data_IF_409206855069
#
_entry.id   IF_409206855069
#
_cell.length_a   1.000
_cell.length_b   1.000
_cell.length_c   1.000
_cell.angle_alpha   90.00
_cell.angle_beta   90.00
_cell.angle_gamma   90.00
#
_symmetry.space_group_name_H-M   'P 1'
#
loop_
_entity.id
_entity.type
_entity.pdbx_description
1 polymer ?
#
# COMPACT_ATOMS: atom_id res chain seq x y z
N UNK A 1 6.75 -13.73 -10.74
CA UNK A 1 6.59 -15.44 -9.88
C UNK A 1 7.16 -14.75 -8.29
N UNK A 2 6.50 -15.27 -7.27
CA UNK A 2 7.82 -14.73 -6.47
C UNK A 2 8.25 -16.05 -5.99
N UNK A 3 9.68 -15.62 -5.40
CA UNK A 3 10.43 -17.18 -4.85
C UNK A 3 9.80 -18.01 -4.09
N UNK A 4 10.27 -19.47 -4.24
CA UNK A 4 10.21 -20.15 -2.96
C UNK A 4 10.92 -19.70 -1.92
N UNK A 5 10.52 -20.14 -0.44
CA UNK A 5 11.51 -19.67 0.53
C UNK A 5 12.74 -20.13 0.52
N UNK A 6 13.62 -19.11 0.46
CA UNK A 6 15.44 -19.33 -0.29
C UNK A 6 15.55 -19.09 -1.47
N UNK A 7 14.61 -18.50 -2.13
CA UNK A 7 14.58 -18.60 -3.76
C UNK A 7 15.15 -16.97 -3.68
N UNK A 8 15.67 -16.55 -5.36
CA UNK A 8 16.07 -14.94 -5.40
C UNK A 8 14.87 -15.07 -6.72
N UNK A 9 13.86 -14.23 -6.29
CA UNK A 9 13.06 -13.32 -7.10
C UNK A 9 13.25 -13.49 -8.77
N UNK A 10 12.52 -13.81 -9.32
CA UNK A 10 13.00 -13.82 -10.81
C UNK A 10 12.93 -12.57 -11.38
N UNK A 11 11.88 -11.47 -10.80
CA UNK A 11 12.18 -9.96 -10.67
C UNK A 11 13.99 -9.52 -10.80
N UNK A 12 14.53 -9.86 -9.35
CA UNK A 12 15.64 -9.24 -8.98
C UNK A 12 16.81 -9.73 -9.50
N UNK A 13 16.76 -11.29 -10.27
CA UNK A 13 17.41 -11.87 -11.40
C UNK A 13 17.57 -11.02 -12.95
N UNK A 14 16.56 -10.44 -13.36
CA UNK A 14 16.37 -9.92 -14.65
C UNK A 14 16.53 -8.89 -14.52
N UNK A 15 16.88 -8.04 -13.14
CA UNK A 15 17.44 -6.74 -12.97
C UNK A 15 18.86 -7.02 -12.63
N UNK A 16 19.32 -7.86 -12.37
CA UNK A 16 21.43 -8.27 -11.93
C UNK A 16 21.37 -8.68 -13.33
N UNK A 17 21.03 -9.47 -14.68
CA UNK A 17 20.65 -9.33 -16.11
C UNK A 17 21.51 -8.17 -16.70
N UNK A 18 20.08 -7.21 -16.25
CA UNK A 18 20.44 -5.81 -17.05
C UNK A 18 21.34 -4.91 -16.81
N UNK A 19 22.17 -4.63 -15.11
CA UNK A 19 22.83 -4.18 -15.05
C UNK A 19 24.41 -5.42 -15.72
N UNK A 20 24.50 -6.49 -15.53
CA UNK A 20 25.82 -7.36 -16.15
C UNK A 20 25.58 -6.50 -17.43
N UNK A 21 24.66 -6.89 -18.40
CA UNK A 21 24.76 -5.57 -19.80
C UNK A 21 25.22 -4.65 -19.92
N UNK A 22 24.69 -3.80 -18.97
CA UNK A 22 25.21 -2.26 -18.83
C UNK A 22 26.49 -2.20 -18.48
N UNK A 23 27.43 -2.83 -18.30
CA UNK A 23 28.56 -3.48 -17.58
C UNK A 23 29.54 -4.11 -18.78
N UNK A 24 28.86 -4.47 -19.40
CA UNK A 24 29.48 -5.18 -20.59
C UNK A 24 29.85 -6.58 -19.76
N UNK A 25 29.38 -7.19 -18.94
CA UNK A 25 29.73 -8.62 -18.09
C UNK A 25 28.78 -9.38 -18.20
N UNK A 26 28.52 -10.64 -18.71
CA UNK A 26 28.27 -11.96 -19.31
C UNK A 26 27.16 -11.80 -18.35
N UNK A 27 26.11 -11.87 -18.58
CA UNK A 27 24.52 -12.48 -17.63
C UNK A 27 23.80 -13.63 -17.66
N UNK A 28 25.10 -14.75 -19.00
CA UNK A 28 24.67 -16.57 -19.49
C UNK A 28 24.10 -16.81 -18.20
N UNK A 29 25.03 -17.30 -16.88
CA UNK A 29 24.78 -17.93 -15.53
C UNK A 29 23.15 -17.31 -14.96
N UNK A 30 22.75 -15.87 -14.61
CA UNK A 30 21.86 -15.19 -14.47
C UNK A 30 20.99 -15.94 -14.99
N UNK A 31 20.88 -15.65 -16.54
CA UNK A 31 19.38 -15.39 -17.20
C UNK A 31 19.40 -17.24 -17.30
N UNK A 32 20.07 -18.13 -17.51
CA UNK A 32 19.84 -19.52 -17.32
C UNK A 32 19.33 -20.33 -15.87
N UNK A 33 19.73 -19.18 -14.89
CA UNK A 33 18.88 -19.90 -13.88
C UNK A 33 17.72 -19.02 -14.06
N UNK A 34 17.42 -18.19 -14.77
CA UNK A 34 15.33 -17.67 -14.72
C UNK A 34 14.91 -18.63 -16.04
N UNK A 35 15.46 -19.10 -16.97
CA UNK A 35 15.35 -19.83 -18.41
C UNK A 35 15.58 -21.10 -17.50
N UNK A 36 15.89 -21.95 -17.00
CA UNK A 36 15.68 -23.28 -15.83
C UNK A 36 14.24 -23.42 -15.13
N UNK A 37 14.27 -22.20 -14.95
CA UNK A 37 12.88 -22.28 -13.40
C UNK A 37 11.60 -22.40 -14.42
N UNK A 38 11.32 -21.53 -15.76
CA UNK A 38 10.29 -21.55 -15.97
C UNK A 38 9.91 -22.82 -16.92
N UNK A 39 11.68 -23.45 -17.18
CA UNK A 39 11.57 -25.15 -18.37
C UNK A 39 10.56 -26.00 -17.32
N UNK A 40 11.23 -25.84 -16.14
CA UNK A 40 10.72 -27.00 -15.11
C UNK A 40 9.76 -26.72 -14.65
N UNK A 41 9.21 -25.50 -14.32
CA UNK A 41 7.88 -25.42 -13.91
C UNK A 41 6.62 -26.10 -15.21
N UNK A 42 6.81 -25.83 -16.59
CA UNK A 42 6.20 -26.58 -17.53
C UNK A 42 6.51 -27.52 -18.13
N UNK A 43 7.67 -28.35 -18.01
CA UNK A 43 8.06 -29.82 -17.67
C UNK A 43 7.17 -30.58 -16.72
N UNK A 44 6.85 -29.95 -15.27
CA UNK A 44 6.26 -30.58 -14.21
C UNK A 44 5.10 -30.67 -14.21
N UNK A 45 4.48 -29.43 -15.04
CA UNK A 45 3.07 -29.53 -15.63
C UNK A 45 2.95 -30.40 -16.57
N UNK A 46 3.47 -30.78 -17.30
CA UNK A 46 3.16 -31.11 -18.62
C UNK A 46 2.48 -30.20 -20.04
N UNK A 47 2.80 -29.22 -19.80
CA UNK A 47 2.55 -27.74 -20.52
C UNK A 47 3.15 -28.34 -21.92
N UNK A 48 2.33 -27.50 -22.73
CA UNK A 48 3.03 -27.29 -24.58
C UNK A 48 3.86 -26.05 -25.21
N UNK A 49 3.45 -25.03 -23.94
CA UNK A 49 4.40 -23.69 -24.24
C UNK A 49 5.71 -23.52 -24.88
N UNK A 50 5.82 -22.70 -26.08
CA UNK A 50 7.33 -23.49 -26.86
C UNK A 50 8.39 -22.40 -26.29
N UNK A 51 8.35 -22.33 -24.90
CA UNK A 51 9.34 -21.38 -23.81
C UNK A 51 10.75 -21.44 -24.40
N UNK A 52 11.30 -22.42 -25.12
CA UNK A 52 12.69 -22.33 -25.44
C UNK A 52 13.04 -20.99 -26.62
N UNK A 53 12.04 -20.97 -27.74
CA UNK A 53 12.13 -19.96 -28.66
C UNK A 53 11.92 -18.73 -28.19
N UNK A 54 10.63 -18.78 -27.07
CA UNK A 54 11.30 -17.10 -26.80
C UNK A 54 11.78 -16.82 -25.87
N UNK A 55 12.89 -17.65 -24.90
CA UNK A 55 13.92 -17.47 -24.79
C UNK A 55 15.27 -17.07 -25.60
N UNK A 56 15.28 -17.59 -26.47
CA UNK A 56 16.30 -17.55 -27.34
C UNK A 56 16.15 -16.36 -28.37
N UNK A 57 14.81 -15.68 -28.56
CA UNK A 57 14.46 -14.65 -29.20
C UNK A 57 14.57 -13.30 -28.14
N UNK A 58 14.51 -13.71 -26.73
CA UNK A 58 14.69 -12.73 -25.73
C UNK A 58 16.58 -12.07 -25.72
N UNK A 59 17.16 -13.62 -25.72
CA UNK A 59 18.45 -13.77 -25.69
C UNK A 59 19.12 -12.51 -26.72
N UNK A 60 18.43 -13.07 -27.92
CA UNK A 60 18.86 -12.45 -29.35
C UNK A 60 18.79 -10.77 -29.13
N UNK A 61 17.94 -10.05 -28.09
CA UNK A 61 16.78 -8.95 -28.10
C UNK A 61 18.17 -8.05 -27.29
N UNK A 62 18.47 -9.50 -25.86
CA UNK A 62 19.70 -8.61 -25.15
C UNK A 62 21.10 -8.30 -25.50
N UNK A 63 21.48 -9.20 -26.40
CA UNK A 63 22.65 -8.61 -27.61
C UNK A 63 22.58 -7.51 -27.63
N UNK A 64 21.61 -6.94 -29.02
CA UNK A 64 21.37 -5.70 -29.42
C UNK A 64 21.51 -4.58 -28.41
N UNK A 65 20.72 -4.77 -27.31
CA UNK A 65 21.03 -3.72 -26.61
C UNK A 65 18.82 -4.00 -26.02
N UNK A 66 18.52 -4.03 -24.58
CA UNK A 66 17.42 -3.88 -24.06
C UNK A 66 17.03 -3.15 -22.98
N UNK A 67 16.03 -2.30 -22.93
CA UNK A 67 15.75 -1.79 -22.03
C UNK A 67 15.59 -2.92 -20.49
N UNK A 68 15.59 -2.00 -19.21
CA UNK A 68 15.61 -2.48 -17.79
C UNK A 68 14.03 -2.90 -18.12
N UNK A 69 12.67 -1.72 -18.59
CA UNK A 69 11.34 -2.26 -18.46
C UNK A 69 11.00 -3.37 -19.34
N UNK A 70 11.81 -3.77 -20.21
CA UNK A 70 11.70 -4.72 -21.41
C UNK A 70 11.68 -5.93 -20.94
N UNK A 71 12.92 -6.19 -20.15
CA UNK A 71 13.67 -7.55 -19.82
C UNK A 71 12.93 -8.34 -18.17
N UNK A 72 12.83 -6.91 -17.42
CA UNK A 72 12.27 -7.22 -16.06
C UNK A 72 10.93 -7.72 -15.92
N UNK A 73 9.85 -7.22 -17.31
CA UNK A 73 8.66 -7.16 -17.90
C UNK A 73 8.21 -9.11 -18.21
N UNK A 74 9.56 -9.68 -18.73
CA UNK A 74 9.40 -10.76 -19.65
C UNK A 74 9.20 -11.61 -18.27
N UNK A 75 9.45 -11.09 -16.74
CA UNK A 75 9.29 -12.34 -15.74
C UNK A 75 7.70 -12.48 -15.61
N UNK A 76 7.13 -11.44 -15.87
CA UNK A 76 5.40 -11.62 -15.37
C UNK A 76 4.53 -12.08 -16.90
N UNK A 77 5.60 -11.69 -18.25
CA UNK A 77 5.38 -12.29 -19.44
C UNK A 77 5.50 -13.87 -19.70
N UNK A 78 6.49 -14.65 -19.20
CA UNK A 78 6.78 -15.94 -19.12
C UNK A 78 5.58 -16.80 -17.57
N UNK A 79 5.49 -15.68 -17.06
CA UNK A 79 4.75 -16.77 -15.82
C UNK A 79 3.22 -16.60 -16.31
N UNK A 80 2.60 -15.82 -16.90
CA UNK A 80 1.21 -15.80 -17.52
C UNK A 80 0.89 -16.59 -19.04
N UNK A 81 2.21 -16.83 -19.64
CA UNK A 81 1.87 -17.75 -20.99
C UNK A 81 1.92 -19.32 -20.31
N UNK A 82 2.42 -19.62 -19.67
CA UNK A 82 2.27 -20.90 -18.67
C UNK A 82 0.72 -20.77 -17.83
N UNK A 83 0.60 -19.99 -17.48
CA UNK A 83 -0.69 -19.74 -16.49
C UNK A 83 -1.87 -19.97 -17.39
N UNK A 84 -2.13 -19.53 -18.81
CA UNK A 84 -2.59 -19.38 -20.24
C UNK A 84 -2.96 -20.78 -20.77
N UNK A 85 -1.67 -21.24 -20.26
CA UNK A 85 -1.64 -22.71 -21.31
C UNK A 85 -2.07 -23.77 -20.06
N UNK A 86 -1.73 -23.37 -18.52
CA UNK A 86 -2.13 -24.43 -17.74
C UNK A 86 -3.84 -24.99 -17.47
N UNK A 87 -4.16 -23.24 -17.78
CA UNK A 87 -6.09 -22.99 -17.34
C UNK A 87 -6.86 -23.46 -19.27
N UNK A 88 -5.63 -23.59 -20.16
CA UNK A 88 -6.46 -23.70 -21.11
C UNK A 88 -7.27 -22.11 -21.55
N UNK A 89 -6.94 -20.74 -21.07
CA UNK A 89 -7.17 -19.77 -21.59
C UNK A 89 -6.28 -19.06 -22.42
N UNK A 90 -7.00 -17.93 -22.95
CA UNK A 90 -5.80 -17.23 -24.19
C UNK A 90 -5.17 -16.14 -23.31
N UNK A 91 -3.52 -16.34 -24.32
CA UNK A 91 -2.90 -15.54 -23.80
C UNK A 91 -3.16 -14.18 -23.80
N UNK A 92 -3.06 -13.07 -23.57
CA UNK A 92 -3.76 -11.48 -24.16
C UNK A 92 -1.88 -10.65 -23.31
N UNK A 93 -1.18 -10.19 -24.46
CA UNK A 93 -0.22 -9.28 -23.73
C UNK A 93 -0.72 -8.15 -23.33
N UNK A 94 0.22 -7.71 -22.26
CA UNK A 94 -0.52 -6.11 -22.26
C UNK A 94 0.42 -5.68 -23.05
N UNK A 95 1.04 -5.15 -23.80
CA UNK A 95 1.44 -4.23 -24.68
C UNK A 95 0.01 -4.17 -25.75
N UNK A 96 -1.04 -4.69 -25.84
CA UNK A 96 -1.85 -5.09 -26.93
C UNK A 96 -2.87 -4.21 -26.16
N UNK A 97 -2.60 -4.14 -25.29
CA UNK A 97 -4.83 -3.20 -24.16
C UNK A 97 -3.88 -1.65 -23.59
N UNK A 98 -2.72 -2.45 -22.74
CA UNK A 98 -2.40 -1.20 -21.47
C UNK A 98 -1.78 -0.43 -22.09
N UNK A 99 -2.04 1.01 -22.27
CA UNK A 99 -0.78 2.26 -23.00
C UNK A 99 -0.97 3.52 -22.09
N UNK A 100 -0.02 3.71 -21.82
CA UNK A 100 0.86 5.15 -21.15
C UNK A 100 0.57 6.03 -21.97
N UNK A 101 1.01 7.22 -21.14
CA UNK A 101 0.83 8.74 -21.59
C UNK A 101 2.14 8.43 -21.97
N UNK A 102 3.03 10.05 -22.40
CA UNK A 102 4.00 10.50 -22.19
C UNK A 102 5.03 10.75 -21.06
N UNK A 103 3.80 11.11 -20.30
CA UNK A 103 4.05 11.10 -18.31
C UNK A 103 4.09 10.00 -17.79
N UNK A 104 4.78 8.83 -18.35
CA UNK A 104 4.13 7.77 -18.06
C UNK A 104 3.10 7.46 -16.97
N UNK A 105 2.08 8.26 -17.02
CA UNK A 105 0.22 7.98 -16.55
C UNK A 105 0.01 6.88 -17.13
N UNK A 106 -1.30 6.09 -17.00
CA UNK A 106 -1.61 5.35 -17.86
C UNK A 106 -3.26 5.90 -18.38
N UNK A 107 -3.30 5.51 -19.69
CA UNK A 107 -4.36 6.10 -20.94
C UNK A 107 -5.55 5.12 -20.19
N UNK A 108 -6.50 5.27 -19.45
CA UNK A 108 -7.52 4.91 -18.91
C UNK A 108 -8.13 4.40 -20.22
N UNK A 109 -8.90 5.90 -20.70
CA UNK A 109 -9.66 5.39 -21.69
C UNK A 109 -9.44 4.49 -23.09
N UNK A 110 -8.11 4.89 -23.55
CA UNK A 110 -7.38 3.93 -24.56
C UNK A 110 -7.30 2.51 -24.05
N UNK A 111 -6.71 2.06 -22.96
CA UNK A 111 -6.48 0.83 -22.63
C UNK A 111 -8.00 -0.14 -21.97
N UNK A 112 -9.09 1.01 -21.66
CA UNK A 112 -10.35 0.02 -21.37
C UNK A 112 -10.67 -0.45 -22.51
N UNK A 113 -11.05 0.72 -23.74
CA UNK A 113 -11.78 0.36 -24.98
C UNK A 113 -11.05 -0.79 -25.37
N UNK A 114 -9.57 -0.80 -25.55
CA UNK A 114 -8.10 -1.96 -26.17
C UNK A 114 -8.92 -3.17 -25.89
N UNK A 115 -9.02 -3.32 -23.94
CA UNK A 115 -9.23 -4.49 -23.16
C UNK A 115 -10.75 -5.02 -23.69
N UNK A 116 -11.50 -4.30 -23.51
CA UNK A 116 -12.69 -5.05 -23.65
C UNK A 116 -12.90 -5.56 -25.17
N UNK A 117 -12.40 -4.46 -26.39
CA UNK A 117 -12.40 -5.40 -27.57
C UNK A 117 -11.60 -6.87 -27.79
N UNK A 118 -10.59 -6.81 -27.34
CA UNK A 118 -9.64 -7.75 -26.74
C UNK A 118 -10.13 -9.07 -26.67
N UNK A 119 -10.55 -8.74 -25.00
CA UNK A 119 -10.61 -10.41 -24.27
C UNK A 119 -12.76 -10.10 -24.41
N UNK A 120 -13.44 -9.82 -25.02
CA UNK A 120 -14.52 -9.95 -25.32
C UNK A 120 -15.33 -11.40 -25.80
N UNK A 121 -16.09 -11.76 -24.95
CA UNK A 121 -16.22 -12.94 -25.18
C UNK A 121 -15.76 -14.29 -24.83
N UNK A 122 -14.05 -14.27 -24.34
CA UNK A 122 -12.85 -14.79 -24.27
C UNK A 122 -12.84 -14.94 -22.76
N UNK A 123 -11.97 -16.22 -22.37
CA UNK A 123 -11.45 -16.14 -20.74
C UNK A 123 -9.70 -16.02 -21.27
N UNK A 124 -9.36 -15.13 -20.99
CA UNK A 124 -8.04 -14.12 -21.09
C UNK A 124 -6.84 -14.58 -19.52
N UNK A 125 -5.62 -14.88 -20.16
CA UNK A 125 -4.86 -14.41 -18.89
C UNK A 125 -4.06 -13.77 -19.33
N UNK A 126 -3.36 -12.54 -18.54
CA UNK A 126 -2.90 -11.31 -18.36
C UNK A 126 -1.86 -11.13 -17.82
N UNK A 127 -0.61 -10.71 -18.60
CA UNK A 127 0.82 -10.73 -17.13
C UNK A 127 0.51 -9.31 -16.84
N UNK A 128 1.03 -9.27 -15.58
CA UNK A 128 0.73 -8.05 -14.86
C UNK A 128 2.12 -7.08 -15.21
N UNK A 129 1.67 -5.34 -14.08
CA UNK A 129 2.94 -5.32 -14.30
C UNK A 129 3.66 -3.96 -15.03
N UNK A 130 3.53 -4.14 -15.97
CA UNK A 130 3.81 -3.29 -18.00
C UNK A 130 2.93 -3.38 -18.59
N UNK A 131 2.79 -2.30 -19.68
CA UNK A 131 2.31 -1.76 -20.40
C UNK A 131 3.62 -1.39 -21.97
N UNK A 132 3.17 -0.24 -22.67
CA UNK A 132 3.54 0.24 -23.88
C UNK A 132 3.01 1.94 -23.96
N UNK A 133 4.20 2.37 -23.81
CA UNK A 133 4.57 3.93 -24.35
C UNK A 133 4.06 3.82 -25.92
N UNK A 134 3.92 5.88 -26.09
CA UNK A 134 3.58 5.72 -27.39
C UNK A 134 4.46 5.80 -28.44
N UNK A 135 5.92 5.45 -28.15
CA UNK A 135 6.96 5.41 -28.84
C UNK A 135 6.93 3.87 -29.37
N UNK A 136 6.04 3.06 -28.70
CA UNK A 136 6.03 1.47 -28.81
C UNK A 136 7.11 0.76 -27.79
N UNK A 137 7.77 1.63 -26.87
CA UNK A 137 8.25 1.38 -26.10
C UNK A 137 8.07 0.43 -24.64
N UNK A 138 8.78 -0.85 -24.39
CA UNK A 138 7.77 -1.06 -23.00
C UNK A 138 7.60 -0.30 -21.62
N UNK A 139 6.93 -0.08 -20.68
CA UNK A 139 7.63 0.53 -19.74
C UNK A 139 6.22 -0.05 -18.18
N UNK A 140 7.46 -0.45 -17.20
CA UNK A 140 6.49 -0.88 -15.80
C UNK A 140 6.12 0.02 -14.69
N UNK A 141 5.05 -0.51 -14.24
CA UNK A 141 5.23 0.15 -13.08
C UNK A 141 6.14 0.19 -12.14
N UNK A 142 5.78 1.66 -11.05
CA UNK A 142 7.30 1.53 -10.38
C UNK A 142 7.40 0.22 -8.75
N UNK A 143 5.86 0.58 -8.74
CA UNK A 143 5.48 -0.87 -7.43
C UNK A 143 4.15 -1.02 -7.68
N UNK A 144 3.73 -2.21 -7.33
CA UNK A 144 1.97 -2.78 -7.08
C UNK A 144 1.88 -3.46 -8.51
N UNK A 145 2.49 -2.95 -8.91
CA UNK A 145 2.35 -3.46 -11.03
C UNK A 145 0.88 -4.22 -11.29
N UNK A 146 1.47 -5.57 -10.79
CA UNK A 146 0.09 -6.54 -11.12
C UNK A 146 -0.97 -6.80 -10.57
N UNK A 147 -1.25 -5.46 -9.32
CA UNK A 147 -2.51 -5.22 -8.17
C UNK A 147 -3.21 -4.16 -9.25
N UNK A 148 -2.28 -2.91 -9.36
CA UNK A 148 -2.64 -2.09 -10.54
C UNK A 148 -3.09 -2.77 -12.11
N UNK A 149 -2.73 -3.66 -12.72
CA UNK A 149 -2.57 -4.35 -13.79
C UNK A 149 -3.89 -4.93 -13.87
N UNK A 150 -4.59 -5.93 -12.58
CA UNK A 150 -5.18 -6.08 -11.95
C UNK A 150 -6.90 -5.02 -12.13
N UNK A 151 -6.42 -3.98 -11.28
CA UNK A 151 -7.65 -3.38 -10.88
C UNK A 151 -8.18 -2.34 -11.95
N UNK A 152 -7.20 -2.22 -12.94
CA UNK A 152 -7.52 -1.50 -14.61
C UNK A 152 -8.38 -2.39 -15.23
N UNK A 153 -7.77 -3.98 -15.10
CA UNK A 153 -8.57 -5.12 -16.38
C UNK A 153 -10.00 -4.94 -15.77
N UNK A 154 -10.17 -5.26 -14.39
CA UNK A 154 -11.22 -5.57 -13.48
C UNK A 154 -12.20 -4.28 -13.90
N UNK A 155 -12.29 -2.56 -13.48
CA UNK A 155 -12.68 -1.79 -13.64
C UNK A 155 -12.95 -1.51 -15.65
N UNK A 156 -12.25 -2.13 -16.54
CA UNK A 156 -12.20 -1.74 -18.02
C UNK A 156 -13.47 -2.73 -18.10
N UNK A 157 -13.07 -4.41 -17.61
CA UNK A 157 -14.42 -5.25 -18.17
C UNK A 157 -15.83 -5.18 -16.96
N UNK A 158 -15.93 -3.94 -16.59
CA UNK A 158 -17.04 -3.84 -15.48
C UNK A 158 -17.32 -5.13 -14.39
N UNK A 159 -16.26 -5.80 -13.88
CA UNK A 159 -16.16 -6.84 -13.55
C UNK A 159 -17.49 -7.13 -12.35
N UNK A 160 -17.75 -7.94 -12.20
CA UNK A 160 -18.88 -8.48 -10.93
C UNK A 160 -17.81 -8.07 -9.52
N UNK A 161 -16.39 -8.77 -9.19
CA UNK A 161 -15.32 -8.55 -8.34
C UNK A 161 -14.37 -8.91 -9.01
N UNK A 162 -13.10 -7.89 -8.01
CA UNK A 162 -12.03 -8.15 -8.07
C UNK A 162 -11.40 -9.14 -6.82
N UNK A 163 -10.45 -10.20 -7.25
CA UNK A 163 -10.18 -10.94 -6.73
C UNK A 163 -8.91 -10.73 -6.52
N UNK A 164 -7.68 -9.99 -5.31
CA UNK A 164 -6.93 -10.21 -5.35
C UNK A 164 -5.75 -11.12 -4.68
N UNK A 165 -5.48 -12.44 -5.22
CA UNK A 165 -4.98 -13.44 -4.64
C UNK A 165 -3.35 -13.26 -3.91
N UNK A 166 -2.73 -13.51 -2.38
CA UNK A 166 -1.35 -13.03 -2.13
C UNK A 166 -1.12 -14.53 -0.98
N UNK A 167 -0.22 -14.05 -0.27
CA UNK A 167 0.52 -15.02 0.81
C UNK A 167 -0.60 -14.79 2.14
N UNK A 168 -1.10 -13.85 2.11
CA UNK A 168 -2.14 -13.64 3.57
C UNK A 168 -3.39 -13.74 3.14
N UNK A 169 -4.23 -14.49 4.37
CA UNK A 169 -6.01 -14.36 4.55
C UNK A 169 -6.69 -13.04 4.52
N UNK A 170 -6.24 -12.00 3.84
CA UNK A 170 -6.35 -10.73 4.47
C UNK A 170 -6.42 -10.09 5.07
N UNK A 171 -7.07 -8.66 5.84
CA UNK A 171 -6.38 -8.38 6.86
C UNK A 171 -7.17 -8.33 7.98
N UNK A 172 -5.75 -8.34 9.43
CA UNK A 172 -6.18 -8.62 10.77
C UNK A 172 -6.64 -7.24 11.25
N UNK A 173 -7.01 -7.52 12.19
CA UNK A 173 -7.41 -6.47 12.89
C UNK A 173 -6.74 -5.62 14.06
N UNK A 174 -5.40 -6.68 14.42
CA UNK A 174 -4.24 -6.08 14.98
C UNK A 174 -3.02 -6.41 13.96
N UNK A 175 -1.80 -6.03 14.46
CA UNK A 175 -0.22 -6.66 13.91
C UNK A 175 -0.09 -8.03 14.29
N UNK A 176 -0.18 -9.18 13.97
CA UNK A 176 0.39 -10.20 14.23
C UNK A 176 1.58 -10.57 15.19
N UNK A 177 2.18 -9.62 14.78
CA UNK A 177 3.54 -9.65 15.53
C UNK A 177 3.59 -8.87 17.10
N UNK A 178 2.31 -8.03 16.81
CA UNK A 178 2.24 -7.44 18.74
C UNK A 178 1.15 -8.61 19.28
N UNK A 179 0.13 -8.81 18.69
CA UNK A 179 -0.87 -9.45 19.03
C UNK A 179 -1.23 -10.61 18.62
N UNK A 180 -0.88 -11.69 19.16
CA UNK A 180 -0.98 -13.45 19.43
C UNK A 180 -2.31 -13.71 18.57
N UNK A 181 -2.24 -14.06 17.25
CA UNK A 181 -3.69 -14.79 16.62
C UNK A 181 -4.41 -13.60 16.68
N UNK A 182 -4.30 -12.61 15.67
CA UNK A 182 -5.49 -11.01 15.83
C UNK A 182 -6.61 -11.79 15.06
N UNK A 183 -7.52 -11.29 15.00
CA UNK A 183 -9.43 -11.93 14.00
C UNK A 183 -8.98 -11.08 12.87
N UNK A 184 -8.98 -11.93 12.00
CA UNK A 184 -9.26 -11.38 10.58
C UNK A 184 -10.67 -10.18 10.00
N UNK A 185 -10.54 -9.60 9.54
CA UNK A 185 -11.30 -8.61 9.12
C UNK A 185 -12.21 -8.80 8.05
N UNK A 186 -13.35 -9.60 8.14
CA UNK A 186 -14.03 -10.33 7.10
C UNK A 186 -14.52 -8.89 5.99
N UNK A 187 -14.91 -8.16 6.95
CA UNK A 187 -15.51 -7.18 6.15
C UNK A 187 -15.03 -5.74 6.35
N UNK A 188 -14.32 -4.98 5.32
CA UNK A 188 -14.21 -3.06 5.52
C UNK A 188 -14.14 -2.40 4.14
N UNK A 189 -14.31 -1.00 4.61
CA UNK A 189 -14.31 0.25 3.77
C UNK A 189 -13.40 0.89 3.14
N UNK A 190 -13.62 1.39 1.82
CA UNK A 190 -12.53 1.50 1.11
C UNK A 190 -12.17 3.04 2.10
N UNK A 191 -12.85 3.60 2.78
CA UNK A 191 -12.35 4.79 4.13
C UNK A 191 -11.61 4.14 4.83
N UNK A 192 -11.99 3.07 6.02
CA UNK A 192 -11.74 2.17 7.07
C UNK A 192 -9.95 1.94 6.45
N UNK A 193 -9.90 1.13 5.83
CA UNK A 193 -8.66 0.24 4.55
C UNK A 193 -7.60 1.71 4.58
N UNK A 194 -8.21 2.70 4.12
CA UNK A 194 -6.63 4.14 3.57
C UNK A 194 -6.94 4.22 5.46
N UNK A 195 -7.60 4.89 6.31
CA UNK A 195 -7.17 4.74 7.74
C UNK A 195 -6.38 3.76 8.32
N UNK A 196 -6.39 2.54 8.08
CA UNK A 196 -5.66 1.40 8.95
C UNK A 196 -4.39 1.31 7.99
N UNK A 197 -4.12 1.85 6.40
CA UNK A 197 -3.41 1.62 6.04
C UNK A 197 -1.88 2.85 5.87
N UNK A 198 -2.78 4.35 6.12
CA UNK A 198 -1.62 5.21 6.66
C UNK A 198 -0.92 4.85 7.96
N UNK A 199 -1.59 4.25 8.69
CA UNK A 199 -1.18 4.14 10.50
C UNK A 199 -0.04 2.77 10.55
N UNK A 200 -0.01 2.23 9.58
CA UNK A 200 1.09 1.05 9.62
C UNK A 200 0.51 -0.29 8.66
N UNK A 201 -0.73 -0.32 9.03
CA UNK A 201 -1.11 -1.53 8.28
C UNK A 201 -1.39 -2.22 6.67
N UNK A 202 0.22 -2.28 6.34
CA UNK A 202 0.62 -2.34 5.18
C UNK A 202 0.11 -3.50 4.13
N UNK A 203 -0.96 -4.34 3.90
CA UNK A 203 -1.39 -5.43 2.90
C UNK A 203 -1.64 -4.58 1.78
N UNK A 204 -2.33 -3.32 0.88
CA UNK A 204 -2.29 -2.62 -0.04
C UNK A 204 -2.16 -1.50 -0.02
N UNK A 205 -1.52 -0.81 -1.37
CA UNK A 205 -1.49 0.64 -1.46
C UNK A 205 -2.67 1.41 -1.94
N UNK A 206 -3.40 2.03 -1.21
CA UNK A 206 -5.01 2.66 -1.95
C UNK A 206 -4.59 2.83 -3.61
N UNK A 207 -3.43 3.69 -3.62
CA UNK A 207 -3.18 4.13 -5.04
C UNK A 207 -3.31 2.76 -6.22
N UNK A 208 -3.34 2.05 -5.60
CA UNK A 208 -3.09 0.66 -6.39
C UNK A 208 -4.85 0.00 -7.07
N UNK A 209 -5.21 0.06 -6.22
CA UNK A 209 -7.16 -0.06 -6.35
C UNK A 209 -7.98 1.11 -6.60
N UNK A 210 -7.53 2.11 -6.84
CA UNK A 210 -8.40 3.34 -7.23
C UNK A 210 -9.25 2.72 -8.54
N UNK A 211 -8.71 1.96 -9.98
CA UNK A 211 -9.81 1.87 -10.72
C UNK A 211 -10.87 1.16 -10.42
N UNK A 212 -10.86 0.04 -9.44
CA UNK A 212 -12.22 -0.80 -8.99
C UNK A 212 -12.72 0.16 -7.89
N UNK A 213 -12.41 1.00 -6.92
CA UNK A 213 -13.01 1.89 -6.23
C UNK A 213 -14.14 3.13 -6.97
N UNK A 214 -13.77 3.22 -8.43
CA UNK A 214 -13.91 4.23 -9.04
C UNK A 214 -15.63 4.08 -9.76
N UNK A 215 -15.32 2.79 -10.25
CA UNK A 215 -16.30 1.59 -10.60
C UNK A 215 -17.40 1.13 -9.71
N UNK A 216 -16.88 1.06 -8.21
CA UNK A 216 -17.54 0.19 -7.46
C UNK A 216 -17.80 -1.09 -7.29
N UNK A 217 -16.39 -2.08 -7.95
CA UNK A 217 -16.43 -2.97 -8.04
C UNK A 217 -16.03 -3.24 -6.46
N UNK A 218 -16.34 -4.57 -6.36
CA UNK A 218 -15.83 -4.94 -5.06
C UNK A 218 -14.45 -5.54 -4.90
N UNK A 219 -13.44 -5.65 -3.89
CA UNK A 219 -12.34 -6.23 -3.76
C UNK A 219 -12.61 -6.81 -2.53
N UNK A 220 -11.92 -8.49 -2.95
CA UNK A 220 -11.71 -9.59 -1.98
C UNK A 220 -10.08 -9.68 -2.20
N UNK A 221 -9.55 -9.59 -0.85
CA UNK A 221 -8.08 -10.08 -0.59
C UNK A 221 -8.26 -11.52 -0.35
N UNK A 222 -7.55 -12.28 -1.03
CA UNK A 222 -7.77 -14.09 -0.94
C UNK A 222 -6.20 -14.81 -0.49
N UNK A 223 -6.04 -15.92 0.00
CA UNK A 223 -5.01 -16.55 0.38
C UNK A 223 -4.85 -17.63 -0.38
N UNK A 224 -3.15 -17.85 -1.40
CA UNK A 224 -3.30 -18.71 -2.44
C UNK A 224 -2.83 -19.95 -1.59
N UNK A 225 -2.19 -19.81 -0.57
CA UNK A 225 -1.87 -20.89 0.25
C UNK A 225 -3.73 -21.80 1.26
N UNK A 226 -4.79 -21.16 1.39
CA UNK A 226 -5.56 -20.72 1.80
C UNK A 226 -7.12 -20.74 1.20
N UNK A 227 -6.83 -21.12 0.31
CA UNK A 227 -8.02 -20.75 -1.09
C UNK A 227 -9.54 -20.85 -0.38
N UNK A 228 -9.66 -21.54 0.61
CA UNK A 228 -11.52 -22.00 0.90
C UNK A 228 -11.53 -20.80 2.38
N UNK A 229 -10.14 -20.26 2.42
CA UNK A 229 -10.46 -18.49 3.44
C UNK A 229 -11.53 -17.58 2.84
N UNK A 230 -12.62 -17.12 3.42
CA UNK A 230 -13.24 -16.03 2.95
C UNK A 230 -12.50 -14.78 2.23
N UNK A 231 -11.24 -14.37 3.02
CA UNK A 231 -10.52 -13.56 3.08
C UNK A 231 -11.21 -11.75 3.42
N UNK A 232 -10.93 -10.79 3.22
CA UNK A 232 -11.42 -9.62 3.25
C UNK A 232 -12.26 -9.10 1.95
N UNK A 233 -13.13 -8.88 2.58
CA UNK A 233 -14.33 -7.82 1.32
C UNK A 233 -14.32 -6.85 1.36
N UNK A 234 -13.89 -6.31 0.42
CA UNK A 234 -13.31 -4.33 0.55
C UNK A 234 -14.52 -4.08 -0.04
N UNK A 235 -15.20 -2.72 0.30
CA UNK A 235 -16.74 -2.08 -0.30
C UNK A 235 -16.36 -0.33 -0.30
N UNK A 236 -17.37 0.43 -0.80
CA UNK A 236 -17.51 1.57 -0.60
C UNK A 236 -18.02 1.75 0.55
N UNK A 237 -19.18 0.74 0.80
CA UNK A 237 -19.98 0.65 1.83
C UNK A 237 -20.83 -0.97 1.80
N UNK A 238 -21.81 -0.99 2.74
CA UNK A 238 -22.20 -2.41 3.27
C UNK A 238 -23.68 -2.05 3.66
N UNK A 239 -24.43 -2.57 2.79
CA UNK A 239 -26.04 -2.50 3.37
C UNK A 239 -25.96 -3.24 5.02
N UNK A 240 -26.25 -2.39 5.86
CA UNK A 240 -25.98 -2.82 7.27
C UNK A 240 -27.26 -2.26 7.96
N UNK A 241 -27.69 -3.68 8.63
CA UNK A 241 -29.72 -3.71 9.09
C UNK A 241 -28.98 -2.68 10.80
N UNK A 242 -29.71 -1.55 11.13
CA UNK A 242 -29.73 -1.08 12.10
C UNK A 242 -29.43 -2.09 13.29
N UNK A 243 -29.86 -3.37 13.41
CA UNK A 243 -28.93 -4.49 14.52
C UNK A 243 -27.64 -4.48 14.34
N UNK A 244 -27.16 -4.58 13.07
CA UNK A 244 -25.90 -4.64 12.70
C UNK A 244 -24.94 -3.69 13.13
N UNK A 245 -25.54 -2.01 13.34
CA UNK A 245 -24.70 -1.25 13.62
C UNK A 245 -24.61 -1.13 15.14
N UNK A 246 -25.88 -1.73 16.28
CA UNK A 246 -25.91 -1.64 17.21
C UNK A 246 -25.27 -2.77 17.55
N UNK A 247 -25.39 -4.16 17.39
CA UNK A 247 -24.32 -5.50 18.17
C UNK A 247 -23.14 -5.63 17.77
N UNK A 248 -22.49 -5.31 16.49
CA UNK A 248 -21.58 -5.62 15.75
C UNK A 248 -20.10 -4.96 16.51
N UNK A 249 -19.37 -5.01 16.58
CA UNK A 249 -17.69 -4.63 16.75
C UNK A 249 -17.47 -3.12 16.60
N UNK A 250 -17.49 -2.27 17.74
CA UNK A 250 -17.27 -0.74 17.30
C UNK A 250 -15.99 -0.37 16.97
N UNK A 251 -15.23 -1.45 16.97
CA UNK A 251 -13.55 -1.58 16.14
C UNK A 251 -13.41 -2.57 15.12
N UNK A 252 -13.27 -2.00 13.98
CA UNK A 252 -12.86 -2.65 12.55
C UNK A 252 -11.43 -3.58 12.85
N UNK A 253 -10.34 -2.07 13.03
CA UNK A 253 -8.97 -2.77 13.20
C UNK A 253 -8.83 -1.43 14.32
N UNK A 254 -6.80 -2.19 14.94
CA UNK A 254 -6.42 -1.02 16.02
C UNK A 254 -4.88 -1.41 14.73
N UNK A 255 -4.45 -0.12 14.23
CA UNK A 255 -3.02 0.19 13.38
C UNK A 255 -1.98 0.78 14.20
N UNK A 256 -0.33 0.87 14.48
CA UNK A 256 0.19 2.02 14.79
C UNK A 256 1.32 1.72 14.17
N UNK A 257 2.40 3.17 14.42
CA UNK A 257 3.33 3.34 13.89
C UNK A 257 4.49 4.33 14.60
N UNK A 258 5.63 3.65 14.86
CA UNK A 258 6.65 4.67 15.80
C UNK A 258 7.37 4.92 14.95
N UNK A 259 8.01 6.16 15.55
CA UNK A 259 9.07 6.50 14.75
C UNK A 259 8.75 8.26 14.40
N UNK A 260 8.13 8.60 15.13
CA UNK A 260 7.49 10.11 15.08
C UNK A 260 8.56 11.07 16.47
N UNK A 261 8.63 12.42 15.74
CA UNK A 261 9.33 13.61 16.69
C UNK A 261 8.39 14.61 16.94
N UNK A 262 7.96 14.99 17.77
CA UNK A 262 7.15 16.52 17.63
C UNK A 262 7.98 17.58 18.20
N UNK A 263 7.62 18.27 17.48
CA UNK A 263 8.55 19.79 17.35
C UNK A 263 6.82 20.66 17.94
N UNK A 264 7.28 21.65 19.64
CA UNK A 264 6.16 21.92 19.54
C UNK A 264 6.68 23.27 19.75
N UNK A 265 6.22 24.07 19.39
CA UNK A 265 6.41 26.05 19.27
C UNK A 265 5.19 26.81 19.94
N UNK A 266 5.88 27.51 21.37
CA UNK A 266 4.88 28.35 22.39
C UNK A 266 4.94 29.60 21.28
N UNK A 267 4.55 30.61 21.48
CA UNK A 267 4.54 32.51 21.00
C UNK A 267 2.84 32.50 21.54
N UNK A 268 3.00 33.63 22.77
CA UNK A 268 2.03 34.66 23.07
C UNK A 268 1.61 35.34 21.82
N UNK A 269 -0.11 35.17 21.91
CA UNK A 269 -0.51 36.09 20.83
C UNK A 269 -0.69 35.63 19.43
N UNK A 270 -0.16 34.05 19.46
CA UNK A 270 -0.21 33.29 18.11
C UNK A 270 -1.66 33.25 17.59
N UNK A 271 -2.47 33.25 18.12
CA UNK A 271 -3.89 32.97 17.48
C UNK A 271 -4.73 34.49 17.15
N UNK A 272 -3.87 35.42 17.05
CA UNK A 272 -4.21 36.73 17.06
C UNK A 272 -3.31 37.11 15.71
N UNK A 273 -2.07 36.34 16.00
CA UNK A 273 -1.08 36.40 14.73
C UNK A 273 -1.70 36.10 13.39
N UNK A 274 -2.26 37.00 12.01
CA UNK A 274 -2.57 36.08 11.03
C UNK A 274 -1.23 35.42 10.06
N UNK A 275 -1.60 33.94 9.52
CA UNK A 275 -0.37 33.62 8.79
C UNK A 275 0.69 32.89 9.48
N UNK A 276 0.61 32.77 10.67
CA UNK A 276 1.49 32.32 11.68
C UNK A 276 1.71 30.28 11.31
N UNK A 277 0.73 29.45 11.71
CA UNK A 277 1.26 28.03 10.79
C UNK A 277 1.61 27.86 9.50
N UNK A 278 0.60 29.13 8.43
CA UNK A 278 1.42 28.98 7.19
C UNK A 278 3.06 29.39 7.05
N UNK A 279 3.62 30.14 7.80
CA UNK A 279 4.94 30.60 8.16
C UNK A 279 5.47 29.06 8.86
N UNK A 280 5.19 28.70 9.58
CA UNK A 280 5.80 27.39 10.09
C UNK A 280 5.64 26.26 9.22
N UNK A 281 4.70 26.06 8.58
CA UNK A 281 4.96 25.04 7.59
C UNK A 281 5.55 25.28 5.98
N UNK A 282 5.92 26.70 5.71
CA UNK A 282 6.60 26.95 4.84
C UNK A 282 8.03 26.90 5.10
N UNK A 283 8.83 26.51 6.45
CA UNK A 283 9.69 26.69 7.08
C UNK A 283 9.71 24.74 6.83
N UNK A 284 8.91 24.27 7.03
CA UNK A 284 9.38 22.79 7.22
C UNK A 284 9.15 22.40 5.39
N UNK A 285 8.53 22.70 4.69
CA UNK A 285 8.14 21.99 3.38
C UNK A 285 9.74 22.36 2.40
N UNK A 286 10.45 24.18 2.72
CA UNK A 286 11.92 24.06 2.79
C UNK A 286 12.77 22.71 2.66
N UNK A 287 13.11 22.54 3.53
CA UNK A 287 13.51 21.55 4.19
C UNK A 287 12.88 20.11 3.75
N UNK A 288 11.89 20.02 3.11
CA UNK A 288 10.78 18.63 2.76
C UNK A 288 11.00 18.12 3.40
N UNK A 289 10.25 18.61 4.57
CA UNK A 289 9.28 17.69 6.26
C UNK A 289 8.29 17.91 5.77
N UNK A 290 7.36 16.17 5.90
CA UNK A 290 6.33 16.09 5.41
C UNK A 290 5.47 16.17 7.34
N UNK A 291 4.71 16.96 7.36
CA UNK A 291 3.88 17.17 8.70
C UNK A 291 2.48 16.51 9.10
N UNK A 292 2.70 14.71 9.44
CA UNK A 292 1.40 14.27 10.09
C UNK A 292 -0.05 14.79 10.79
N UNK A 293 0.93 14.97 11.75
CA UNK A 293 -0.26 15.52 12.77
C UNK A 293 0.07 17.48 12.52
N UNK A 294 -0.92 18.24 13.39
CA UNK A 294 -0.87 19.56 13.94
C UNK A 294 -2.14 19.88 14.91
N UNK A 295 -1.40 19.35 16.52
CA UNK A 295 -2.41 19.35 17.63
C UNK A 295 -1.91 21.23 17.69
N UNK A 296 -3.12 21.58 17.77
CA UNK A 296 -2.44 23.25 18.23
C UNK A 296 -4.09 23.81 19.52
N UNK A 297 -3.21 24.50 19.72
CA UNK A 297 -3.69 25.41 21.17
C UNK A 297 -3.45 26.59 20.68
N UNK A 298 -4.33 27.60 21.73
CA UNK A 298 -4.39 29.00 21.65
C UNK A 298 -3.11 30.02 21.24
N UNK A 299 -1.79 29.52 22.17
CA UNK A 299 -0.93 29.73 22.24
C UNK A 299 0.64 28.96 21.87
N UNK A 300 0.53 28.01 20.99
CA UNK A 300 0.95 26.56 20.97
C UNK A 300 0.46 26.13 19.68
N UNK A 301 1.84 25.50 18.87
CA UNK A 301 1.21 23.91 18.11
C UNK A 301 2.07 23.42 17.80
N UNK A 302 1.74 21.69 17.78
CA UNK A 302 2.46 21.02 17.58
C UNK A 302 2.82 20.08 16.13
N UNK A 303 3.72 19.95 15.58
CA UNK A 303 4.31 19.80 14.68
C UNK A 303 4.81 17.80 14.76
N UNK A 304 3.78 17.27 14.22
CA UNK A 304 4.46 15.79 14.46
C UNK A 304 4.71 15.14 12.81
N UNK A 305 6.06 14.75 12.90
CA UNK A 305 6.39 14.04 11.96
C UNK A 305 7.35 13.33 12.22
N UNK A 306 7.42 12.59 10.85
CA UNK A 306 8.11 10.92 10.78
C UNK A 306 9.35 11.21 11.05
N UNK A 307 10.29 10.54 12.22
CA UNK A 307 11.87 10.65 12.74
C UNK A 307 12.73 10.12 11.91
N UNK A 308 12.63 9.28 11.03
CA UNK A 308 13.81 8.79 9.64
C UNK A 308 13.54 9.87 8.97
N UNK A 309 12.46 10.42 8.05
CA UNK A 309 12.79 11.15 7.26
C UNK A 309 13.23 12.51 7.28
N UNK A 310 12.86 13.18 8.90
CA UNK A 310 13.08 14.57 8.96
C UNK A 310 14.43 14.55 9.67
N UNK A 311 15.08 13.56 10.31
CA UNK A 311 16.41 13.55 10.91
C UNK A 311 17.59 14.45 10.72
N UNK A 312 17.79 14.56 9.36
CA UNK A 312 18.76 14.74 8.57
C UNK A 312 18.56 16.56 8.50
N UNK A 313 17.35 17.20 8.42
CA UNK A 313 17.04 18.73 9.04
C UNK A 313 16.19 19.50 9.54
N UNK A 314 16.03 18.20 10.55
CA UNK A 314 15.05 18.90 11.79
C UNK A 314 15.81 19.76 12.28
N UNK A 315 16.83 20.10 12.83
CA UNK A 315 17.34 20.71 13.50
C UNK A 315 17.82 22.57 12.31
N UNK A 316 17.79 21.79 11.51
CA UNK A 316 18.24 23.70 10.58
C UNK A 316 16.85 23.70 10.37
N UNK A 317 15.73 23.44 10.13
CA UNK A 317 14.43 23.60 9.87
C UNK A 317 13.74 24.38 11.47
N UNK A 318 14.15 24.18 12.66
CA UNK A 318 13.90 24.28 14.02
C UNK A 318 14.98 25.71 13.77
N UNK A 319 16.04 25.99 13.55
CA UNK A 319 16.90 27.26 13.66
C UNK A 319 16.17 27.96 13.13
N UNK A 320 15.64 27.96 11.86
CA UNK A 320 14.78 28.89 11.07
C UNK A 320 13.64 28.98 11.44
N UNK A 321 12.92 28.02 12.40
CA UNK A 321 11.58 28.91 12.53
C UNK A 321 11.92 29.48 13.92
N UNK A 322 13.10 29.11 15.10
CA UNK A 322 13.20 29.77 15.69
C UNK A 322 13.73 31.86 15.24
N UNK A 323 14.35 31.92 14.63
CA UNK A 323 14.87 33.01 13.69
C UNK A 323 13.83 33.75 13.02
N UNK A 324 12.48 33.26 12.01
CA UNK A 324 11.31 33.30 11.45
C UNK A 324 9.99 33.89 12.23
N UNK A 325 9.78 33.04 13.13
CA UNK A 325 8.57 32.79 13.58
C UNK A 325 8.93 33.89 14.92
N UNK A 326 9.94 33.29 15.62
CA UNK A 326 10.94 34.13 17.10
C UNK A 326 9.66 33.92 17.94
N UNK A 327 9.26 32.32 18.20
CA UNK A 327 8.39 31.51 19.34
C UNK A 327 8.65 32.32 20.91
N UNK A 328 8.16 32.26 22.18
CA UNK A 328 8.69 32.17 22.99
C UNK A 328 9.09 30.97 23.33
N UNK A 329 9.19 29.98 23.59
CA UNK A 329 9.30 28.72 23.38
C UNK A 329 9.42 27.74 22.34
N UNK A 330 10.76 26.75 21.89
CA UNK A 330 10.56 25.96 20.93
C UNK A 330 11.16 24.68 21.31
N UNK A 331 10.59 23.57 20.87
CA UNK A 331 10.88 22.01 21.55
C UNK A 331 11.22 21.26 20.35
N UNK A 332 12.04 20.38 20.75
CA UNK A 332 11.52 18.32 19.83
C UNK A 332 11.57 17.91 21.24
N UNK A 333 10.51 16.87 21.14
CA UNK A 333 10.60 15.52 21.35
C UNK A 333 10.55 14.14 20.64
N UNK A 334 11.55 13.18 20.69
CA UNK A 334 11.57 12.18 20.13
C UNK A 334 10.81 11.30 20.57
N UNK A 335 11.01 9.83 20.23
CA UNK A 335 10.24 8.79 20.59
C UNK A 335 8.55 8.53 20.75
N UNK A 336 7.91 9.26 20.29
CA UNK A 336 6.69 9.29 20.01
C UNK A 336 5.65 7.94 19.04
N UNK A 337 4.97 7.43 19.07
CA UNK A 337 4.47 6.29 18.61
C UNK A 337 2.63 6.77 18.39
N UNK A 338 2.15 6.58 17.07
CA UNK A 338 1.12 7.13 16.89
C UNK A 338 0.16 5.50 16.89
N UNK A 339 -0.81 5.46 17.74
CA UNK A 339 -1.83 4.40 17.81
C UNK A 339 -3.33 4.49 17.09
N UNK A 340 -4.48 3.86 16.52
CA UNK A 340 -4.83 4.20 15.64
C UNK A 340 -6.05 2.89 16.18
N UNK A 341 -7.39 3.27 16.47
CA UNK A 341 -8.69 2.61 16.42
C UNK A 341 -9.36 3.15 15.72
N UNK A 342 -9.52 2.05 14.66
CA UNK A 342 -10.57 2.86 13.13
C UNK A 342 -11.90 1.82 13.32
N UNK A 343 -12.98 2.20 12.86
CA UNK A 343 -13.96 1.62 12.60
C UNK A 343 -15.42 2.43 12.23
N UNK A 344 -16.30 2.16 11.42
CA UNK A 344 -17.09 3.36 10.97
C UNK A 344 -18.17 2.91 11.81
N UNK A 345 -18.47 2.53 13.04
CA UNK A 345 -19.30 2.12 14.11
C UNK A 345 -18.97 3.34 15.26
N UNK A 346 -17.84 3.75 15.44
CA UNK A 346 -17.89 4.80 16.04
C UNK A 346 -18.47 5.93 16.42
N UNK A 347 -18.61 6.37 15.23
CA UNK A 347 -19.84 7.45 14.95
C UNK A 347 -21.29 7.73 15.13
N UNK A 348 -20.99 6.64 15.46
CA UNK A 348 -23.05 5.93 15.92
C UNK A 348 -22.63 5.46 17.50
N UNK A 349 -21.80 5.65 17.76
CA UNK A 349 -21.81 4.98 19.57
C UNK A 349 -21.14 6.16 20.41
N UNK A 350 -22.16 6.73 21.01
CA UNK A 350 -21.65 8.30 22.16
C UNK A 350 -20.72 7.43 23.24
N UNK A 351 -19.81 7.61 23.74
CA UNK A 351 -18.74 6.84 24.62
C UNK A 351 -17.92 6.09 23.64
N UNK A 352 -17.62 6.16 22.95
CA UNK A 352 -16.57 5.41 22.12
C UNK A 352 -15.16 6.15 22.25
N UNK A 353 -14.80 7.28 22.20
CA UNK A 353 -13.68 7.86 22.95
C UNK A 353 -13.24 7.40 24.65
N UNK A 354 -14.51 7.57 24.90
CA UNK A 354 -14.13 7.71 26.49
C UNK A 354 -13.92 6.46 27.13
N UNK A 355 -14.53 4.82 26.16
CA UNK A 355 -14.28 3.82 26.17
C UNK A 355 -12.37 3.48 26.08
N UNK A 356 -12.02 4.06 24.94
CA UNK A 356 -11.09 4.04 24.40
C UNK A 356 -10.13 4.64 25.22
N UNK A 357 -9.92 5.58 25.88
CA UNK A 357 -8.81 6.52 26.40
C UNK A 357 -9.06 5.63 27.89
N UNK A 358 -10.05 5.63 29.03
CA UNK A 358 -10.42 4.96 29.82
C UNK A 358 -9.33 3.93 29.73
N UNK A 359 -9.80 3.04 28.78
CA UNK A 359 -8.89 1.29 28.58
C UNK A 359 -7.67 1.30 28.77
N UNK A 360 -6.87 2.60 27.89
CA UNK A 360 -5.61 3.36 28.19
C UNK A 360 -4.91 3.99 29.66
N UNK A 361 -5.70 4.55 30.05
CA UNK A 361 -5.11 5.00 31.57
C UNK A 361 -4.97 4.31 32.59
N UNK A 362 -6.71 3.48 32.88
CA UNK A 362 -6.65 2.35 33.52
C UNK A 362 -5.59 1.32 33.12
N UNK A 363 -4.59 1.20 32.02
CA UNK A 363 -3.58 0.39 32.00
C UNK A 363 -2.04 1.17 32.00
N UNK A 364 -2.24 2.58 32.78
CA UNK A 364 -0.96 3.50 33.25
C UNK A 364 -0.39 3.48 31.66
N UNK A 365 -0.98 3.82 30.79
CA UNK A 365 -0.40 4.72 29.55
C UNK A 365 -0.86 5.67 29.60
N UNK A 366 -0.01 6.47 29.39
CA UNK A 366 -0.45 8.59 28.83
C UNK A 366 -0.40 8.81 27.88
N UNK A 367 -1.63 9.09 27.46
CA UNK A 367 -1.84 9.88 25.75
C UNK A 367 -1.12 11.12 25.88
N UNK A 368 -0.33 11.60 24.88
CA UNK A 368 0.23 12.91 24.42
C UNK A 368 -0.52 13.59 23.33
N UNK A 369 -0.96 12.89 22.82
CA UNK A 369 -1.97 13.50 21.67
C UNK A 369 -3.46 12.49 21.63
N UNK A 370 -4.15 13.34 20.90
CA UNK A 370 -5.77 13.48 20.80
C UNK A 370 -5.61 13.44 19.41
N UNK A 371 -6.20 12.71 18.91
CA UNK A 371 -6.60 13.70 17.14
C UNK A 371 -8.33 12.47 16.65
N UNK A 372 -8.59 13.07 16.23
CA UNK A 372 -10.02 12.58 15.27
C UNK A 372 -10.51 12.86 14.08
N UNK A 373 -10.72 12.87 13.02
CA UNK A 373 -11.22 13.22 11.97
C UNK A 373 -12.82 13.08 11.89
N UNK A 374 -13.09 14.67 11.26
CA UNK A 374 -15.03 15.01 11.00
C UNK A 374 -15.70 13.33 10.52
N UNK A 375 -14.96 12.86 10.04
CA UNK A 375 -15.99 11.50 9.70
C UNK A 375 -15.59 10.62 10.97
N UNK A 376 -15.67 10.73 12.09
CA UNK A 376 -15.16 9.75 13.15
C UNK A 376 -15.29 8.44 12.83
N UNK A 377 -14.32 8.25 11.75
CA UNK A 377 -13.54 7.11 11.49
C UNK A 377 -12.61 6.58 12.07
N UNK A 378 -11.77 7.17 12.89
CA UNK A 378 -10.71 6.77 13.74
C UNK A 378 -10.64 7.91 14.59
N UNK A 379 -10.15 6.71 15.73
CA UNK A 379 -9.66 7.92 17.14
C UNK A 379 -7.99 7.53 17.18
N UNK A 380 -7.16 8.67 17.07
CA UNK A 380 -5.90 8.58 16.71
C UNK A 380 -5.05 9.18 18.23
N UNK A 381 -4.59 8.15 18.95
CA UNK A 381 -3.65 8.48 19.91
C UNK A 381 -1.91 8.57 19.94
N UNK A 382 -1.62 9.31 20.53
CA UNK A 382 -0.26 9.81 20.84
C UNK A 382 0.22 9.38 21.74
N UNK A 383 1.05 8.06 22.28
CA UNK A 383 1.82 7.77 23.39
C UNK A 383 3.18 7.70 22.84
N UNK A 384 3.69 7.03 24.22
CA UNK A 384 5.54 6.96 24.27
C UNK A 384 5.67 5.46 23.89
N UNK A 385 7.22 5.84 22.89
CA UNK A 385 7.29 4.69 22.21
C UNK A 385 7.47 3.73 23.25
N UNK A 386 8.03 3.44 24.11
CA UNK A 386 8.01 2.40 25.40
C UNK A 386 5.89 1.87 25.01
N UNK A 387 5.07 2.41 25.21
CA UNK A 387 3.91 1.73 25.19
C UNK A 387 3.28 1.20 24.26
N UNK A 388 3.88 1.51 22.57
CA UNK A 388 3.15 1.31 21.80
C UNK A 388 2.77 -0.19 21.78
N UNK A 389 3.60 -0.99 21.81
CA UNK A 389 2.94 -2.74 21.69
C UNK A 389 1.79 -2.62 22.48
N UNK A 390 2.14 -2.30 24.44
CA UNK A 390 1.27 -2.71 25.33
C UNK A 390 0.02 -1.69 25.09
N UNK A 391 -0.33 -0.44 24.19
CA UNK A 391 -1.47 0.40 23.86
C UNK A 391 -2.16 -0.85 22.52
N UNK A 392 -1.59 -1.09 21.60
CA UNK A 392 -2.03 -2.10 20.98
C UNK A 392 -2.87 -3.10 21.65
N UNK A 393 -2.19 -3.98 22.52
CA UNK A 393 -2.75 -4.90 22.84
C UNK A 393 -4.09 -4.94 23.62
N UNK A 394 -3.97 -3.43 24.65
CA UNK A 394 -4.93 -3.21 25.97
C UNK A 394 -5.98 -2.73 24.56
N UNK A 395 -5.92 -2.28 23.61
CA UNK A 395 -7.26 -1.50 22.91
C UNK A 395 -7.97 -3.02 22.09
N UNK A 396 -7.27 -3.82 21.97
CA UNK A 396 -7.35 -4.95 21.29
C UNK A 396 -8.30 -6.12 22.59
N UNK A 397 -7.12 -6.20 22.68
CA UNK A 397 -8.00 -6.85 24.51
C UNK A 397 -9.42 -6.99 24.91
N UNK A 398 -9.68 -5.06 25.30
CA UNK A 398 -10.71 -4.54 25.22
C UNK A 398 -12.05 -4.70 24.49
N UNK A 399 -11.89 -4.75 22.97
CA UNK A 399 -12.97 -3.98 21.79
C UNK A 399 -12.82 -5.22 20.93
N UNK A 400 -11.63 -6.26 20.87
CA UNK A 400 -12.11 -7.41 19.68
C UNK A 400 -11.99 -8.38 20.35
N UNK A 401 -11.57 -9.30 21.86
CA UNK A 401 -11.90 -10.57 22.77
C UNK A 401 -12.94 -10.20 23.83
#
# INVERSE_FOLDING_TARGET
MSAFKNDHKITDLLYLCHAHLQYGVSCDGVFDMVRSRYLEIRDALGLSTPLEQEFDALRAKMEKGISADELVSRGEYFAARLMADYLGFDFLDSTLWLKFRLDGTVDQDQSYENLRRAASGRRVVIPGFYGVMPDGSIHTFSRGGSVITGALAAAALDADVYENWTDVSGFLMADPKIVKDPRPIERITYAELRELSYIGAQVLHEGTVSPVREKNIPLNIRNTNQPDHPGTMIRESFDESQADMETGSMITGIAGKKGFSVITLTKNGMSSELGVIRRILEVLERYNINVEYIPSGIDSVSLVVETGKSAPYIYQAMGDLEKEIKPDSLHISDSMAVVAAVGRKMAFKPGSSGKIFGKLGENGINIRMITQGPEELNIIVGVDGPDFERAIRVLYDSFVK
#
